data_IF_124784980003
#
_entry.id   IF_124784980003
#
_cell.length_a   1.000
_cell.length_b   1.000
_cell.length_c   1.000
_cell.angle_alpha   90.00
_cell.angle_beta   90.00
_cell.angle_gamma   90.00
#
_symmetry.space_group_name_H-M   'P 1'
#
loop_
_entity.id
_entity.type
_entity.pdbx_description
1 polymer ?
#
# COMPACT_ATOMS: atom_id res chain seq x y z
N UNK A 1 -16.68 28.52 2.08
CA UNK A 1 -15.01 28.05 1.68
C UNK A 1 -15.29 27.35 2.41
N UNK A 2 -14.63 25.56 1.38
CA UNK A 2 -14.83 24.34 2.38
C UNK A 2 -13.43 24.57 2.70
N UNK A 3 -12.89 24.40 3.99
CA UNK A 3 -11.66 23.82 4.61
C UNK A 3 -10.98 23.13 3.68
N UNK A 4 -8.97 23.27 3.46
CA UNK A 4 -8.44 22.34 2.98
C UNK A 4 -8.37 21.26 4.26
N UNK A 5 -8.33 20.31 3.56
CA UNK A 5 -8.37 18.67 3.73
C UNK A 5 -7.32 18.58 5.10
N UNK A 6 -6.17 19.68 4.89
CA UNK A 6 -4.56 19.40 5.34
C UNK A 6 -4.81 20.28 6.70
N UNK A 7 -5.65 21.17 7.06
CA UNK A 7 -5.70 22.32 7.76
C UNK A 7 -7.18 21.58 9.07
N UNK A 8 -7.35 20.02 8.32
CA UNK A 8 -8.50 19.26 10.03
C UNK A 8 -7.16 19.01 10.72
N UNK A 9 -7.20 19.39 11.75
CA UNK A 9 -6.21 18.71 13.13
C UNK A 9 -6.15 17.17 13.37
N UNK A 10 -6.87 16.31 12.72
CA UNK A 10 -7.11 14.86 12.95
C UNK A 10 -6.25 14.71 11.60
N UNK A 11 -5.79 14.93 10.15
CA UNK A 11 -5.15 14.72 9.17
C UNK A 11 -3.83 15.47 9.20
N UNK A 12 -3.69 16.59 9.68
CA UNK A 12 -2.45 17.44 9.60
C UNK A 12 -1.13 16.84 9.46
N UNK A 13 -1.08 15.91 10.61
CA UNK A 13 0.50 15.11 10.75
C UNK A 13 0.39 14.26 10.02
N UNK A 14 -0.32 14.06 8.43
CA UNK A 14 0.30 13.61 7.50
C UNK A 14 1.02 14.34 6.56
N UNK A 15 0.99 15.48 6.40
CA UNK A 15 1.32 16.12 5.56
C UNK A 15 2.73 16.91 6.17
N UNK A 16 2.60 16.57 7.83
CA UNK A 16 4.28 16.77 8.57
C UNK A 16 5.11 15.78 8.23
N UNK A 17 6.33 16.40 8.81
CA UNK A 17 7.86 15.31 9.29
C UNK A 17 7.10 14.76 10.41
N UNK A 18 7.81 13.29 10.53
CA UNK A 18 7.65 12.39 11.45
C UNK A 18 8.52 12.89 12.59
N UNK A 19 7.65 12.73 14.19
CA UNK A 19 8.57 12.65 15.30
C UNK A 19 9.57 12.03 15.85
N UNK A 20 10.23 12.30 16.24
CA UNK A 20 11.38 11.71 16.60
C UNK A 20 11.27 10.16 16.85
N UNK A 21 10.03 10.08 18.00
CA UNK A 21 9.43 8.93 18.52
C UNK A 21 9.45 8.34 17.39
N UNK A 22 8.29 8.73 16.33
CA UNK A 22 8.33 7.86 15.04
C UNK A 22 9.14 7.18 14.77
N UNK A 23 10.57 8.04 14.45
CA UNK A 23 11.43 7.47 13.72
C UNK A 23 12.00 6.66 14.75
N UNK A 24 12.10 6.89 15.48
CA UNK A 24 12.90 5.12 17.22
C UNK A 24 12.38 4.39 16.92
N UNK A 25 10.70 4.53 16.92
CA UNK A 25 9.77 3.20 16.56
C UNK A 25 9.96 2.37 15.11
N UNK A 26 10.11 3.31 14.27
CA UNK A 26 10.83 2.23 12.96
C UNK A 26 11.31 2.06 12.35
N UNK A 27 12.83 2.57 13.02
CA UNK A 27 13.88 1.70 13.10
C UNK A 27 14.22 0.76 14.05
N UNK A 28 13.49 0.29 15.15
CA UNK A 28 13.67 -0.65 15.96
C UNK A 28 12.24 -1.64 15.29
N UNK A 29 11.37 -1.23 14.59
CA UNK A 29 10.61 -2.42 13.77
C UNK A 29 11.58 -2.91 12.53
N UNK A 30 11.70 -1.78 11.80
CA UNK A 30 12.75 -1.98 10.51
C UNK A 30 13.93 -3.30 10.88
N UNK A 31 14.68 -2.92 12.12
CA UNK A 31 15.63 -4.20 13.11
C UNK A 31 15.01 -4.99 13.40
N UNK A 32 13.70 -5.24 13.65
CA UNK A 32 13.44 -6.54 14.45
C UNK A 32 12.47 -7.50 12.56
N UNK A 33 11.82 -6.22 12.05
CA UNK A 33 11.21 -6.78 10.66
C UNK A 33 12.58 -7.61 10.02
N UNK A 34 13.70 -6.76 9.75
CA UNK A 34 14.91 -7.43 9.20
C UNK A 34 15.39 -8.53 9.30
N UNK A 35 15.33 -8.53 10.55
CA UNK A 35 15.99 -9.51 11.26
C UNK A 35 15.31 -11.41 10.96
N UNK A 36 13.79 -10.96 11.34
CA UNK A 36 12.90 -11.89 11.39
C UNK A 36 12.96 -12.42 9.39
N UNK A 37 12.66 -11.16 8.48
CA UNK A 37 12.60 -12.07 6.85
C UNK A 37 13.78 -12.16 6.90
N UNK A 38 14.87 -12.21 7.56
CA UNK A 38 16.47 -12.50 6.81
C UNK A 38 16.43 -14.02 7.65
N UNK A 39 16.34 -14.30 8.76
CA UNK A 39 16.62 -15.57 9.19
C UNK A 39 15.87 -16.52 9.91
N UNK A 40 14.05 -16.13 9.91
CA UNK A 40 12.95 -17.47 10.51
C UNK A 40 12.53 -17.34 9.45
N UNK A 41 11.69 -16.22 8.50
CA UNK A 41 11.34 -16.28 7.38
C UNK A 41 11.63 -15.65 5.87
N UNK A 42 12.62 -16.26 5.20
CA UNK A 42 13.81 -15.84 4.63
C UNK A 42 12.99 -15.33 3.62
N UNK A 43 13.22 -14.09 2.87
CA UNK A 43 12.40 -13.59 2.02
C UNK A 43 13.57 -13.25 0.80
N UNK A 44 13.43 -13.92 -0.46
CA UNK A 44 14.39 -13.76 -1.71
C UNK A 44 13.00 -12.83 -2.55
N UNK A 45 14.00 -11.68 -3.03
CA UNK A 45 13.45 -10.75 -3.76
C UNK A 45 13.96 -10.91 -5.39
N UNK A 46 13.23 -10.58 -6.31
CA UNK A 46 13.55 -10.69 -7.68
C UNK A 46 12.99 -9.50 -8.16
N UNK A 47 13.49 -8.70 -9.03
CA UNK A 47 13.35 -7.53 -9.71
C UNK A 47 13.69 -6.30 -9.35
N UNK A 48 14.36 -6.19 -8.22
CA UNK A 48 14.84 -4.99 -7.54
C UNK A 48 15.05 -3.71 -8.40
N UNK A 49 15.50 -4.09 -9.34
CA UNK A 49 16.22 -3.24 -10.33
C UNK A 49 14.86 -2.38 -10.89
N UNK A 50 13.32 -2.34 -11.08
CA UNK A 50 11.94 -2.28 -11.43
C UNK A 50 11.79 -1.01 -9.94
N UNK A 51 12.51 -1.37 -9.12
CA UNK A 51 12.00 0.05 -8.36
C UNK A 51 12.36 1.32 -8.69
N UNK A 52 11.50 2.38 -8.91
CA UNK A 52 11.96 3.87 -9.13
C UNK A 52 12.85 4.50 -7.90
N UNK A 53 14.15 4.86 -8.57
CA UNK A 53 14.66 6.08 -7.69
C UNK A 53 14.54 7.32 -7.39
N UNK A 54 13.87 7.98 -8.36
CA UNK A 54 13.96 9.70 -8.76
C UNK A 54 12.89 9.96 -8.39
N UNK A 55 11.17 9.28 -7.97
CA UNK A 55 9.96 9.61 -7.61
C UNK A 55 9.17 8.48 -6.88
N UNK A 56 8.53 8.98 -6.28
CA UNK A 56 7.93 8.22 -5.72
C UNK A 56 6.62 7.33 -6.39
N UNK A 57 6.07 6.13 -6.04
CA UNK A 57 5.54 5.21 -6.96
C UNK A 57 4.77 4.64 -6.17
N UNK A 58 3.12 3.83 -6.12
CA UNK A 58 2.43 3.25 -5.53
C UNK A 58 2.48 1.64 -5.32
N UNK A 59 3.21 1.02 -4.49
CA UNK A 59 3.54 -0.22 -4.81
C UNK A 59 2.02 -1.20 -4.44
N UNK A 60 1.74 -1.90 -5.42
CA UNK A 60 0.77 -2.73 -5.30
C UNK A 60 0.82 -4.44 -5.46
N UNK A 61 0.34 -5.22 -4.49
CA UNK A 61 0.83 -6.24 -4.27
C UNK A 61 -0.58 -7.08 -3.89
N UNK A 62 -0.69 -8.76 -3.82
CA UNK A 62 -1.77 -9.14 -3.31
C UNK A 62 -1.83 -9.01 -1.85
N UNK A 63 -2.83 -9.56 -1.35
CA UNK A 63 -2.22 -9.33 -0.16
C UNK A 63 -2.92 -10.86 0.97
N UNK A 64 -2.23 -11.41 1.54
CA UNK A 64 -2.63 -12.94 1.69
C UNK A 64 -2.35 -12.70 3.48
N UNK A 65 -1.44 -12.00 3.91
CA UNK A 65 -1.05 -11.73 5.64
C UNK A 65 -1.20 -10.66 6.03
N UNK A 66 -1.00 -10.48 7.14
CA UNK A 66 -0.65 -9.67 8.20
C UNK A 66 0.96 -8.94 7.97
N UNK A 67 2.03 -9.42 7.19
CA UNK A 67 3.94 -9.04 7.46
C UNK A 67 3.43 -8.73 5.99
N UNK A 68 3.05 -8.71 4.86
CA UNK A 68 2.52 -8.51 4.08
C UNK A 68 3.08 -6.69 3.48
N UNK A 69 2.86 -5.83 4.17
CA UNK A 69 3.45 -4.32 4.75
C UNK A 69 5.13 -4.49 5.08
N UNK A 70 5.35 -5.82 5.84
CA UNK A 70 6.55 -5.51 6.59
C UNK A 70 7.54 -6.03 5.05
N UNK A 71 7.17 -7.28 4.43
CA UNK A 71 7.55 -7.58 3.26
C UNK A 71 8.03 -6.90 2.34
N UNK A 72 7.21 -6.46 2.02
CA UNK A 72 7.18 -4.68 0.62
C UNK A 72 8.36 -3.77 1.13
N UNK A 73 8.26 -3.34 2.51
CA UNK A 73 9.19 -2.12 2.85
C UNK A 73 10.74 -3.03 2.70
N UNK A 74 10.18 -4.23 3.55
CA UNK A 74 12.06 -4.99 3.00
C UNK A 74 12.57 -4.98 1.55
N UNK A 75 11.65 -5.45 0.90
CA UNK A 75 11.69 -5.97 -0.44
C UNK A 75 12.61 -4.25 -1.44
N UNK A 76 12.15 -3.62 -0.78
CA UNK A 76 12.56 -2.07 -1.34
C UNK A 76 13.89 -1.62 -0.56
N UNK A 77 14.57 -2.15 0.31
CA UNK A 77 15.41 -1.68 1.30
C UNK A 77 15.18 -0.10 2.06
N UNK A 78 13.97 0.50 1.15
CA UNK A 78 13.33 1.57 2.21
C UNK A 78 13.26 1.06 3.51
N UNK A 79 13.04 2.04 4.31
CA UNK A 79 12.76 1.68 5.99
C UNK A 79 11.13 1.74 6.24
N UNK A 80 10.84 1.60 6.99
CA UNK A 80 8.93 1.29 7.04
C UNK A 80 7.88 2.81 7.23
N UNK A 81 8.97 3.47 8.05
CA UNK A 81 8.55 4.95 7.74
C UNK A 81 8.14 5.44 6.07
N UNK A 82 9.22 5.01 5.06
CA UNK A 82 8.95 5.58 3.51
C UNK A 82 7.71 5.17 3.09
N UNK A 83 6.56 4.44 4.11
CA UNK A 83 5.42 3.61 3.10
C UNK A 83 4.34 4.44 4.12
N UNK A 84 3.42 4.90 3.29
CA UNK A 84 1.64 5.07 3.86
C UNK A 84 1.02 3.96 3.71
N UNK A 85 -0.41 3.71 4.37
CA UNK A 85 -1.04 2.86 3.91
C UNK A 85 -2.67 3.46 4.00
N UNK A 86 -3.38 3.03 2.92
CA UNK A 86 -4.73 3.24 3.36
C UNK A 86 -5.43 2.57 3.97
N UNK A 87 -6.19 3.24 5.26
CA UNK A 87 -7.15 2.89 6.30
C UNK A 87 -7.94 3.15 6.10
N UNK A 88 -8.93 2.76 6.47
CA UNK A 88 -10.52 2.49 7.28
C UNK A 88 -11.08 3.83 7.73
N UNK A 89 -11.37 5.08 7.43
CA UNK A 89 -11.71 6.38 8.20
C UNK A 89 -12.52 5.59 9.73
N UNK A 90 -13.57 5.29 9.65
CA UNK A 90 -14.24 4.51 10.91
C UNK A 90 -13.59 3.63 11.83
N UNK A 91 -12.76 3.09 11.32
CA UNK A 91 -11.73 2.75 12.25
C UNK A 91 -10.72 2.96 12.64
N UNK A 92 -9.88 3.86 11.96
CA UNK A 92 -8.74 3.99 12.48
C UNK A 92 -8.52 5.45 13.57
N UNK A 93 -9.40 6.67 12.46
CA UNK A 93 -9.62 8.25 12.59
C UNK A 93 -10.38 8.00 13.48
N UNK A 94 -11.84 7.48 13.66
CA UNK A 94 -13.22 7.99 14.55
C UNK A 94 -12.82 7.66 16.15
N UNK A 95 -11.95 7.41 15.80
CA UNK A 95 -11.69 6.58 17.52
C UNK A 95 -10.63 7.47 18.01
N UNK A 96 -10.48 8.39 19.00
CA UNK A 96 -9.59 9.05 19.42
C UNK A 96 -8.13 8.82 19.93
N UNK A 97 -8.45 7.51 20.78
CA UNK A 97 -7.17 6.72 21.31
C UNK A 97 -6.63 5.63 20.21
N UNK A 98 -7.27 5.37 19.53
CA UNK A 98 -6.46 5.11 18.22
C UNK A 98 -5.97 5.52 17.33
N UNK A 99 -6.38 6.75 16.71
CA UNK A 99 -5.87 8.27 16.18
C UNK A 99 -4.86 8.08 16.81
N UNK A 100 -4.29 8.45 18.20
CA UNK A 100 -3.69 9.06 19.24
C UNK A 100 -2.61 8.41 18.94
N UNK A 101 -2.69 7.40 19.27
CA UNK A 101 -1.10 6.00 19.39
C UNK A 101 -0.77 5.50 18.18
N UNK A 102 -1.65 5.40 17.38
CA UNK A 102 -1.32 4.75 15.52
C UNK A 102 -0.76 5.98 14.66
N UNK A 103 -0.98 7.15 14.83
CA UNK A 103 -0.43 8.37 14.37
C UNK A 103 1.24 8.26 14.21
N UNK A 104 1.75 7.53 15.70
CA UNK A 104 2.95 7.99 16.14
C UNK A 104 3.79 6.39 15.55
N UNK A 105 2.92 5.30 15.64
CA UNK A 105 3.41 3.92 14.93
C UNK A 105 3.43 3.35 13.35
N UNK A 106 2.46 4.14 12.56
CA UNK A 106 1.98 3.78 11.47
C UNK A 106 1.78 5.08 10.88
N UNK A 107 1.71 5.32 9.13
CA UNK A 107 1.73 5.75 8.05
C UNK A 107 0.01 5.74 7.74
N UNK A 108 -0.46 5.96 8.48
CA UNK A 108 -2.24 5.92 7.79
C UNK A 108 -2.68 7.16 7.22
N UNK A 109 -3.07 6.87 6.08
CA UNK A 109 -4.11 7.62 5.27
C UNK A 109 -5.60 7.18 5.45
N UNK A 110 -6.52 8.11 5.71
CA UNK A 110 -7.65 7.69 5.79
C UNK A 110 -8.64 7.72 4.68
N UNK A 111 -9.18 6.70 4.43
CA UNK A 111 -9.89 5.91 3.18
C UNK A 111 -11.68 5.88 3.61
N UNK A 112 -12.58 6.57 3.10
CA UNK A 112 -13.86 6.16 3.33
C UNK A 112 -14.27 4.87 2.57
N UNK A 113 -15.11 3.56 3.48
CA UNK A 113 -15.55 2.74 2.71
C UNK A 113 -16.67 2.89 2.03
N UNK A 114 -17.65 3.78 2.97
CA UNK A 114 -18.92 3.90 2.81
C UNK A 114 -19.35 5.38 2.44
N UNK A 115 -20.03 5.73 1.32
CA UNK A 115 -20.25 7.37 1.15
C UNK A 115 -21.47 7.33 2.37
N UNK A 116 -21.25 8.54 3.28
CA UNK A 116 -22.33 8.96 4.47
C UNK A 116 -21.65 10.60 4.27
N UNK A 117 -22.66 11.27 5.06
CA UNK A 117 -22.28 12.40 5.13
C UNK A 117 -20.79 13.14 5.98
N UNK A 118 -20.51 12.28 6.50
CA UNK A 118 -19.15 12.84 7.53
C UNK A 118 -18.19 11.26 6.83
N UNK A 119 -18.09 10.67 5.83
CA UNK A 119 -17.22 10.48 4.71
C UNK A 119 -16.23 11.60 4.14
N UNK A 120 -14.83 11.08 3.89
CA UNK A 120 -13.65 11.62 3.02
C UNK A 120 -14.20 11.10 1.81
N UNK A 121 -14.32 12.16 0.80
CA UNK A 121 -14.65 11.97 -0.78
C UNK A 121 -12.81 11.10 -1.02
N UNK A 122 -13.27 11.13 -2.42
CA UNK A 122 -11.82 10.32 -3.01
C UNK A 122 -10.83 11.46 -2.97
N UNK A 123 -11.21 12.85 -3.38
CA UNK A 123 -10.04 14.40 -3.77
C UNK A 123 -9.38 14.27 -2.41
N UNK A 124 -9.96 14.63 -1.31
CA UNK A 124 -9.61 14.41 0.00
C UNK A 124 -8.63 13.61 0.72
N UNK A 125 -8.56 12.06 -0.11
CA UNK A 125 -7.59 11.02 0.41
C UNK A 125 -6.95 11.36 -0.84
N UNK A 126 -7.01 11.73 -1.81
CA UNK A 126 -6.00 12.48 -2.97
C UNK A 126 -5.14 12.95 -2.04
N UNK A 127 -5.71 14.52 -2.34
CA UNK A 127 -5.45 15.60 -1.31
C UNK A 127 -4.42 14.87 -0.04
N UNK A 128 -4.23 14.31 0.66
CA UNK A 128 -3.67 13.72 1.68
C UNK A 128 -2.23 12.67 1.42
N UNK A 129 -3.20 11.64 0.28
CA UNK A 129 -1.92 10.82 -0.04
C UNK A 129 -0.81 11.91 -1.21
N UNK A 130 -1.10 12.80 -1.68
CA UNK A 130 -0.17 13.77 -2.54
C UNK A 130 0.71 14.52 -1.21
N UNK A 131 0.34 14.80 -0.41
CA UNK A 131 1.03 16.04 0.58
C UNK A 131 2.10 14.60 1.12
N UNK A 132 1.56 13.41 1.37
CA UNK A 132 2.39 12.53 2.32
C UNK A 132 3.69 12.05 1.20
N UNK A 133 3.29 11.97 -0.02
CA UNK A 133 4.09 11.58 -1.07
C UNK A 133 5.52 12.74 -1.12
N UNK A 134 5.16 14.00 -1.21
CA UNK A 134 5.52 15.24 -1.58
C UNK A 134 6.63 15.34 -0.36
N UNK A 135 6.51 14.60 0.51
CA UNK A 135 7.58 14.18 1.94
C UNK A 135 8.63 13.22 1.02
N UNK A 136 8.43 12.38 0.49
CA UNK A 136 9.92 12.05 -0.38
C UNK A 136 9.09 10.19 -0.01
N UNK A 137 7.74 10.21 0.31
CA UNK A 137 7.21 8.40 0.75
C UNK A 137 6.55 8.47 -0.44
N UNK A 138 6.25 6.92 -0.13
CA UNK A 138 5.26 6.21 -0.98
C UNK A 138 4.07 5.36 -0.33
N UNK A 139 3.46 4.76 -1.41
CA UNK A 139 1.78 4.79 -0.84
C UNK A 139 1.75 3.45 -0.95
N UNK A 140 1.59 1.93 0.11
CA UNK A 140 0.94 0.42 -0.91
C UNK A 140 -0.15 0.23 -0.65
N UNK A 141 -0.88 0.24 -1.54
CA UNK A 141 -2.13 -0.28 -2.19
C UNK A 141 -2.00 -1.78 -2.34
N UNK A 142 -2.94 -2.78 -1.67
CA UNK A 142 -3.72 -3.74 -1.56
C UNK A 142 -5.13 -4.12 -2.85
N UNK A 143 -5.25 -3.71 -3.96
CA UNK A 143 -6.11 -3.74 -4.64
C UNK A 143 -7.78 -4.54 -4.26
N UNK A 144 -7.42 -5.53 -3.81
CA UNK A 144 -8.58 -6.56 -3.10
C UNK A 144 -9.02 -6.03 -2.29
N UNK A 145 -8.26 -4.86 -1.44
CA UNK A 145 -9.41 -4.33 -0.56
C UNK A 145 -9.64 -5.07 0.89
N UNK A 146 -8.98 -6.26 1.24
CA UNK A 146 -9.06 -7.37 2.17
C UNK A 146 -7.99 -8.11 1.90
N UNK A 147 -8.23 -8.92 3.47
CA UNK A 147 -6.89 -10.18 3.09
C UNK A 147 -8.24 -11.42 3.00
N UNK A 148 -7.84 -11.96 1.45
CA UNK A 148 -8.96 -13.16 1.45
C UNK A 148 -8.48 -14.34 1.72
N UNK A 149 -9.06 -15.47 1.33
CA UNK A 149 -9.09 -16.57 1.89
C UNK A 149 -7.18 -17.09 1.60
N UNK A 150 -6.46 -17.87 2.28
CA UNK A 150 -5.23 -18.19 2.34
C UNK A 150 -5.19 -19.23 0.89
N UNK A 151 -4.06 -18.15 0.40
CA UNK A 151 -3.61 -18.60 -1.23
C UNK A 151 -4.73 -18.45 -2.33
N UNK A 152 -5.97 -17.30 -1.73
CA UNK A 152 -6.82 -17.36 -2.98
C UNK A 152 -7.20 -15.77 -3.41
N UNK A 153 -6.44 -15.19 -4.60
CA UNK A 153 -6.35 -13.93 -5.03
C UNK A 153 -8.04 -13.38 -5.31
N UNK A 154 -8.37 -12.37 -4.64
CA UNK A 154 -9.14 -11.69 -4.93
C UNK A 154 -9.24 -10.58 -6.41
N UNK A 155 -10.70 -10.08 -6.89
CA UNK A 155 -10.43 -9.78 -8.04
C UNK A 155 -10.21 -7.79 -7.36
N UNK A 156 -9.78 -7.38 -8.49
CA UNK A 156 -8.77 -6.27 -8.45
C UNK A 156 -9.70 -5.56 -8.32
N UNK A 157 -10.13 -4.21 -7.20
CA UNK A 157 -10.75 -2.68 -7.13
C UNK A 157 -9.77 -1.98 -7.70
N UNK A 158 -10.60 -1.04 -8.28
CA UNK A 158 -9.75 0.13 -9.45
C UNK A 158 -9.29 1.15 -8.47
N UNK A 159 -9.05 1.13 -7.69
CA UNK A 159 -8.68 1.99 -6.28
C UNK A 159 -7.41 2.50 -6.56
N UNK A 160 -6.45 1.61 -6.72
CA UNK A 160 -4.95 1.64 -6.74
C UNK A 160 -4.86 2.52 -8.61
N UNK A 161 -5.33 2.26 -9.63
CA UNK A 161 -5.30 2.85 -11.03
C UNK A 161 -5.74 4.12 -10.19
N UNK A 162 -7.43 4.55 -10.27
CA UNK A 162 -7.70 5.81 -9.78
C UNK A 162 -6.39 6.93 -9.18
N UNK A 163 -5.97 5.87 -7.63
CA UNK A 163 -4.98 7.20 -6.96
C UNK A 163 -3.74 7.02 -8.06
N UNK A 164 -2.91 6.53 -8.57
CA UNK A 164 -2.09 6.19 -10.09
C UNK A 164 -2.03 7.76 -10.77
N UNK A 165 -3.45 7.93 -11.40
CA UNK A 165 -4.21 8.54 -12.27
C UNK A 165 -4.19 9.85 -11.50
N UNK A 166 -4.97 10.36 -10.47
CA UNK A 166 -5.10 11.65 -9.74
C UNK A 166 -3.77 12.10 -8.75
N UNK A 167 -2.79 10.82 -8.91
CA UNK A 167 -1.36 11.50 -7.92
C UNK A 167 -0.62 11.66 -9.41
N UNK A 168 -0.81 10.99 -10.11
CA UNK A 168 0.52 10.96 -11.64
C UNK A 168 1.39 10.79 -11.21
N UNK A 169 1.23 9.60 -10.40
CA UNK A 169 2.43 8.55 -10.10
C UNK A 169 2.46 7.39 -10.25
N UNK A 170 3.77 6.49 -10.74
CA UNK A 170 3.40 5.11 -11.63
C UNK A 170 3.37 4.08 -10.41
N UNK A 171 2.27 2.94 -10.90
CA UNK A 171 2.48 1.48 -9.90
C UNK A 171 3.03 0.31 -10.30
N UNK A 172 3.69 0.26 -9.09
CA UNK A 172 5.45 -0.57 -9.05
C UNK A 172 4.10 -1.74 -8.52
N UNK A 173 3.82 -2.72 -9.47
CA UNK A 173 3.51 -4.30 -9.34
C UNK A 173 4.48 -5.14 -8.49
N UNK A 174 3.38 -5.77 -7.43
CA UNK A 174 4.24 -7.17 -7.25
C UNK A 174 3.68 -8.06 -6.83
N UNK A 175 4.10 -9.52 -7.03
CA UNK A 175 3.66 -10.87 -6.71
C UNK A 175 4.28 -11.28 -5.04
N UNK A 176 3.62 -11.51 -4.28
CA UNK A 176 3.95 -12.13 -3.21
C UNK A 176 3.62 -13.59 -2.44
N UNK A 177 4.77 -14.51 -2.81
CA UNK A 177 3.82 -15.82 -2.29
C UNK A 177 5.02 -16.46 -1.38
N UNK A 178 4.07 -17.30 -0.30
CA UNK A 178 4.54 -17.77 1.23
C UNK A 178 3.97 -17.33 1.95
N UNK A 179 3.23 -16.33 2.51
CA UNK A 179 2.74 -15.54 3.17
C UNK A 179 1.31 -16.23 3.67
N UNK A 180 0.78 -16.76 2.48
CA UNK A 180 -0.43 -17.49 3.00
C UNK A 180 -0.14 -18.71 4.08
N UNK A 181 1.07 -19.12 3.73
CA UNK A 181 1.70 -20.50 4.68
C UNK A 181 2.08 -19.47 6.08
N UNK A 182 2.92 -19.17 5.91
CA UNK A 182 3.81 -18.23 6.97
C UNK A 182 3.17 -17.52 8.34
N UNK A 183 2.13 -16.67 7.89
CA UNK A 183 1.14 -15.60 8.75
C UNK A 183 -0.35 -15.42 8.25
N UNK A 184 -1.23 -16.70 7.93
CA UNK A 184 -2.08 -16.23 7.43
C UNK A 184 -3.38 -15.70 8.05
N UNK A 185 -3.93 -15.14 7.90
CA UNK A 185 -5.45 -14.30 8.29
C UNK A 185 -6.09 -15.58 9.66
N UNK A 186 -5.97 -15.01 10.39
CA UNK A 186 -6.39 -15.95 11.67
C UNK A 186 -5.56 -16.82 12.72
N UNK A 187 -4.17 -16.92 12.01
CA UNK A 187 -3.94 -17.87 12.57
C UNK A 187 -3.13 -16.68 14.01
N UNK A 188 -2.57 -17.00 15.13
CA UNK A 188 -1.52 -16.65 16.14
C UNK A 188 -0.25 -16.20 16.26
N UNK A 189 0.21 -17.44 15.61
CA UNK A 189 1.81 -17.09 15.48
C UNK A 189 2.21 -17.26 13.98
N UNK A 190 3.36 -17.66 13.93
CA UNK A 190 4.28 -16.76 12.74
C UNK A 190 4.53 -18.57 12.34
N UNK A 191 4.75 -18.54 10.88
CA UNK A 191 5.67 -20.01 10.99
C UNK A 191 6.77 -19.73 10.15
N UNK A 192 7.78 -20.29 10.11
CA UNK A 192 8.95 -20.92 9.56
C UNK A 192 8.94 -21.15 8.25
N UNK A 193 8.63 -20.31 6.84
CA UNK A 193 8.39 -20.84 5.63
C UNK A 193 8.87 -19.53 5.10
N UNK A 194 9.91 -19.91 3.70
CA UNK A 194 10.16 -19.04 3.13
C UNK A 194 9.32 -18.35 2.02
N UNK A 195 9.60 -17.03 1.76
CA UNK A 195 8.36 -16.37 0.69
C UNK A 195 9.33 -15.43 -0.30
N UNK A 196 8.71 -15.46 -1.23
CA UNK A 196 9.01 -14.94 -2.57
C UNK A 196 8.49 -13.84 -3.34
N UNK A 197 9.04 -12.98 -3.22
CA UNK A 197 8.46 -11.26 -4.05
C UNK A 197 9.39 -11.05 -5.30
N UNK A 198 8.15 -11.25 -6.05
CA UNK A 198 8.77 -10.35 -7.27
C UNK A 198 8.06 -9.42 -7.49
N UNK A 199 9.17 -8.62 -7.91
CA UNK A 199 8.55 -6.73 -8.31
C UNK A 199 9.05 -7.19 -9.97
N UNK A 200 7.90 -6.27 -10.58
CA UNK A 200 7.64 -6.24 -11.95
C UNK A 200 8.00 -4.95 -12.55
N UNK A 201 8.01 -4.56 -13.62
CA UNK A 201 7.98 -3.31 -14.54
C UNK A 201 6.92 -2.25 -13.99
N UNK A 202 7.21 -1.65 -13.83
CA UNK A 202 6.39 0.06 -13.34
C UNK A 202 5.03 -0.31 -14.46
N UNK A 203 4.06 0.41 -14.40
CA UNK A 203 3.38 0.84 -15.00
C UNK A 203 2.72 2.51 -14.85
N UNK A 204 3.21 3.29 -15.79
CA UNK A 204 2.94 4.77 -15.80
C UNK A 204 1.70 4.95 -15.96
N UNK A 205 0.88 5.99 -15.08
CA UNK A 205 -0.23 6.47 -15.10
C UNK A 205 -0.07 6.98 -16.76
N UNK A 206 -1.67 7.08 -17.03
CA UNK A 206 -2.45 7.35 -18.37
C UNK A 206 -3.06 8.58 -18.25
N UNK A 207 -2.82 9.71 -19.17
CA UNK A 207 -3.64 10.79 -18.83
C UNK A 207 -5.08 10.51 -19.61
N UNK A 208 -5.63 11.27 -18.59
CA UNK A 208 -7.45 10.84 -18.43
C UNK A 208 -8.24 12.41 -18.69
N UNK A 209 -7.24 13.38 -18.54
CA UNK A 209 -7.73 14.69 -18.48
C UNK A 209 -8.84 15.24 -19.32
N UNK A 210 -8.41 14.86 -20.57
CA UNK A 210 -8.99 15.06 -22.14
C UNK A 210 -10.43 14.30 -22.48
N UNK A 211 -10.56 13.30 -21.51
CA UNK A 211 -11.26 11.99 -21.85
C UNK A 211 -12.81 12.27 -21.16
N UNK A 212 -13.67 11.49 -21.80
CA UNK A 212 -15.34 11.52 -21.64
C UNK A 212 -14.94 10.76 -20.29
N UNK A 213 -16.01 11.23 -19.54
CA UNK A 213 -16.12 10.13 -18.19
C UNK A 213 -16.62 8.69 -18.31
N UNK A 214 -17.12 7.82 -19.48
CA UNK A 214 -16.85 7.19 -20.55
C UNK A 214 -16.17 6.32 -20.26
N UNK A 215 -14.96 7.07 -20.92
CA UNK A 215 -13.81 6.72 -21.58
C UNK A 215 -12.94 6.11 -20.24
N UNK A 216 -12.96 7.48 -19.28
CA UNK A 216 -12.20 7.62 -17.94
C UNK A 216 -12.29 6.29 -17.47
N UNK A 217 -13.29 5.73 -17.44
CA UNK A 217 -14.09 4.53 -16.65
C UNK A 217 -13.58 3.18 -17.60
N UNK A 218 -13.60 3.17 -18.87
CA UNK A 218 -12.80 2.51 -19.47
C UNK A 218 -11.45 2.26 -19.33
N UNK A 219 -10.95 3.03 -19.18
CA UNK A 219 -9.51 3.21 -18.93
C UNK A 219 -8.99 2.62 -17.67
N UNK A 220 -9.80 3.17 -16.60
CA UNK A 220 -9.67 2.40 -15.26
C UNK A 220 -9.75 1.09 -15.43
N UNK A 221 -10.39 0.59 -16.25
CA UNK A 221 -11.15 -1.03 -16.04
C UNK A 221 -10.02 -1.36 -16.84
N UNK A 222 -9.84 -1.32 -17.74
CA UNK A 222 -8.21 -1.69 -19.06
C UNK A 222 -7.25 -1.71 -17.97
N UNK A 223 -6.55 -0.70 -17.51
CA UNK A 223 -5.70 -0.74 -16.64
C UNK A 223 -5.59 -1.99 -15.39
N UNK A 224 -6.78 -1.73 -14.77
CA UNK A 224 -6.79 -2.64 -13.60
C UNK A 224 -7.16 -4.04 -13.86
N UNK A 225 -7.33 -4.62 -14.94
CA UNK A 225 -7.25 -5.66 -15.49
C UNK A 225 -5.93 -6.17 -16.30
N UNK A 226 -5.28 -5.30 -16.77
CA UNK A 226 -3.88 -5.38 -17.14
C UNK A 226 -2.82 -5.82 -16.02
N UNK A 227 -3.01 -4.71 -14.82
CA UNK A 227 -2.82 -4.67 -13.76
C UNK A 227 -2.95 -6.11 -13.06
N UNK A 228 -3.89 -6.85 -12.52
CA UNK A 228 -4.47 -8.02 -12.32
C UNK A 228 -3.58 -9.37 -12.68
N UNK A 229 -3.82 -9.01 -14.17
CA UNK A 229 -3.27 -10.49 -15.07
C UNK A 229 -1.84 -10.69 -14.87
N UNK A 230 -1.23 -8.93 -14.51
CA UNK A 230 0.47 -9.32 -14.64
C UNK A 230 1.01 -9.67 -13.41
N UNK A 231 -0.02 -9.45 -11.83
CA UNK A 231 0.20 -9.68 -10.78
C UNK A 231 -0.20 -11.65 -10.41
N UNK A 232 -1.54 -11.58 -11.33
CA UNK A 232 -2.23 -13.12 -11.18
C UNK A 232 -0.87 -14.54 -11.64
N UNK A 233 -0.33 -13.75 -13.09
CA UNK A 233 0.97 -14.31 -13.45
C UNK A 233 1.99 -14.45 -12.94
N UNK A 234 2.60 -13.42 -12.17
CA UNK A 234 3.41 -13.50 -11.53
C UNK A 234 3.92 -14.67 -10.41
N UNK A 235 2.35 -14.41 -9.65
CA UNK A 235 1.46 -15.12 -8.61
C UNK A 235 2.24 -17.35 -8.77
N UNK A 236 1.41 -17.24 -10.00
CA UNK A 236 1.09 -18.44 -10.49
C UNK A 236 3.08 -18.71 -11.30
N UNK A 237 3.66 -18.05 -11.17
CA UNK A 237 4.91 -18.16 -12.04
C UNK A 237 6.16 -18.53 -11.12
N UNK A 238 5.69 -17.91 -10.01
CA UNK A 238 6.64 -18.13 -8.42
C UNK A 238 5.76 -19.53 -7.66
N UNK A 239 4.63 -20.11 -8.07
CA UNK A 239 4.41 -21.48 -7.25
C UNK A 239 4.55 -22.59 -8.18
N UNK A 240 5.13 -22.37 -9.00
CA UNK A 240 5.91 -23.72 -10.38
C UNK A 240 7.12 -23.98 -9.76
N UNK A 241 7.76 -22.90 -9.17
CA UNK A 241 9.26 -23.01 -8.92
C UNK A 241 9.58 -23.04 -7.23
#
# INVERSE_FOLDING_TARGET
MKYSILEDPRYRHIAEPKSILFQIFSFLFDLYANTVLTFYTPVKVIGRDNIPKDQPFIFVSNHNSHMDIAILAYATRMGYEKFGFLAAKDYWFDNSFRRRFFKNLINLIPISRKQNPESLDLEDTITLSKAFMDLGNNIIIFPEGSRGEAGKMQRFRKGAVKFSMGLNVPILPSAIVGTEKAWPKGKKWMQSVPITVKILPIIHPKDSSNLSKTDQNKLLSETTNVLEEKIIKAVKDLEKT
#
